data_IF_167581719039
#
_entry.id   IF_167581719039
#
_cell.length_a   1.000
_cell.length_b   1.000
_cell.length_c   1.000
_cell.angle_alpha   90.00
_cell.angle_beta   90.00
_cell.angle_gamma   90.00
#
_symmetry.space_group_name_H-M   'P 1'
#
loop_
_entity.id
_entity.type
_entity.pdbx_description
1 polymer ?
#
# COMPACT_ATOMS: atom_id res chain seq x y z
N UNK A 1 -7.17 10.29 -15.03
CA UNK A 1 -7.00 9.95 -13.48
C UNK A 1 -5.90 8.41 -13.47
N UNK A 2 -5.66 8.39 -12.61
CA UNK A 2 -4.23 7.20 -12.84
C UNK A 2 -4.68 6.43 -11.66
N UNK A 3 -4.92 5.04 -11.90
CA UNK A 3 -5.56 4.44 -10.55
C UNK A 3 -4.06 3.55 -10.44
N UNK A 4 -3.43 3.45 -9.03
CA UNK A 4 -1.99 2.68 -8.84
C UNK A 4 -2.39 1.78 -7.54
N UNK A 5 -2.63 0.22 -7.73
CA UNK A 5 -2.42 -0.61 -6.86
C UNK A 5 -1.53 -1.66 -6.72
N UNK A 6 -1.21 -2.21 -5.40
CA UNK A 6 -0.35 -2.92 -5.49
C UNK A 6 -0.47 -4.09 -4.26
N UNK A 7 -0.23 -5.09 -4.86
CA UNK A 7 -0.64 -6.44 -3.84
C UNK A 7 0.61 -6.86 -3.17
N UNK A 8 0.53 -7.23 -1.80
CA UNK A 8 1.54 -8.13 -1.01
C UNK A 8 1.17 -9.26 -0.53
N UNK A 9 2.47 -10.14 -0.29
CA UNK A 9 2.35 -11.09 0.66
C UNK A 9 3.31 -10.75 1.26
N UNK A 10 3.63 -11.22 3.06
CA UNK A 10 3.94 -10.89 3.64
C UNK A 10 4.64 -12.18 4.24
N UNK A 11 6.03 -12.43 4.91
CA UNK A 11 6.71 -13.53 5.61
C UNK A 11 5.47 -14.53 6.54
N UNK A 12 5.23 -15.71 6.26
CA UNK A 12 4.87 -16.74 7.51
C UNK A 12 5.13 -16.58 8.81
N UNK A 13 6.45 -16.08 9.38
CA UNK A 13 6.37 -15.53 10.63
C UNK A 13 5.86 -14.94 11.32
N UNK A 14 5.52 -13.72 10.38
CA UNK A 14 4.42 -12.51 11.11
C UNK A 14 3.39 -12.59 11.05
N UNK A 15 2.97 -12.78 12.90
CA UNK A 15 1.57 -13.93 13.22
C UNK A 15 1.67 -12.95 14.33
N UNK A 16 0.07 -13.16 14.46
CA UNK A 16 -0.77 -12.88 16.22
C UNK A 16 -0.65 -11.75 16.38
N UNK A 17 -0.13 -11.02 17.38
CA UNK A 17 -0.88 -9.63 17.92
C UNK A 17 0.57 -8.72 17.35
N UNK A 18 1.67 -8.99 17.23
CA UNK A 18 2.49 -8.76 15.92
C UNK A 18 2.27 -8.14 14.47
N UNK A 19 1.86 -9.03 13.91
CA UNK A 19 0.72 -9.12 12.87
C UNK A 19 -0.34 -8.30 12.79
N UNK A 20 -1.18 -7.91 13.49
CA UNK A 20 -1.99 -6.99 14.01
C UNK A 20 -1.80 -5.85 14.07
N UNK A 21 -0.67 -5.49 14.76
CA UNK A 21 0.06 -4.09 14.99
C UNK A 21 0.42 -3.38 14.25
N UNK A 22 1.30 -4.68 13.27
CA UNK A 22 2.14 -4.25 12.17
C UNK A 22 0.98 -3.68 10.53
N UNK A 23 0.11 -4.51 10.42
CA UNK A 23 -0.94 -4.04 9.79
C UNK A 23 -1.86 -3.07 10.23
N UNK A 24 -2.02 -2.79 11.24
CA UNK A 24 -2.79 -1.10 11.77
C UNK A 24 -2.19 -0.41 11.75
N UNK A 25 -0.36 -0.17 12.00
CA UNK A 25 0.88 0.89 11.40
C UNK A 25 0.79 1.14 10.28
N UNK A 26 0.72 0.07 9.15
CA UNK A 26 0.64 0.09 7.61
C UNK A 26 -0.46 0.78 7.25
N UNK A 27 -1.68 0.14 7.61
CA UNK A 27 -2.90 0.78 6.99
C UNK A 27 -3.06 2.57 7.39
N UNK A 28 -2.83 2.65 8.57
CA UNK A 28 -3.02 4.44 9.13
C UNK A 28 -1.75 4.91 8.72
N UNK A 29 -0.44 4.61 8.30
CA UNK A 29 0.05 5.23 7.92
C UNK A 29 -0.19 5.62 6.16
N UNK A 30 -0.02 4.47 5.54
CA UNK A 30 -0.71 4.79 3.98
C UNK A 30 -1.98 6.20 3.94
N UNK A 31 -2.96 5.47 4.51
CA UNK A 31 -4.55 6.42 4.54
C UNK A 31 -3.83 7.78 4.85
N UNK A 32 -3.31 8.11 5.90
CA UNK A 32 -2.66 9.65 6.46
C UNK A 32 -2.72 10.33 4.99
N UNK A 33 -1.85 9.64 3.84
CA UNK A 33 -1.38 10.30 3.34
C UNK A 33 -2.88 11.38 2.22
N UNK A 34 -3.87 10.64 2.53
CA UNK A 34 -4.30 11.59 1.73
C UNK A 34 -4.73 12.59 2.37
N UNK A 35 -4.98 14.03 1.22
CA UNK A 35 -4.87 15.20 2.10
C UNK A 35 -3.38 15.91 1.90
N UNK A 36 -2.56 15.29 2.09
CA UNK A 36 -0.99 15.59 2.51
C UNK A 36 -0.61 15.41 1.32
N UNK A 37 -0.60 14.30 0.44
CA UNK A 37 0.04 14.17 -1.23
C UNK A 37 -0.53 14.95 -2.32
N UNK A 38 0.24 16.40 -2.66
CA UNK A 38 -0.38 16.63 -3.99
C UNK A 38 -1.11 15.69 -5.12
N UNK A 39 -2.03 15.62 -5.64
CA UNK A 39 -2.76 15.08 -6.79
C UNK A 39 -3.08 13.29 -6.51
N UNK A 40 -2.96 13.21 -4.92
CA UNK A 40 -3.42 11.89 -4.70
C UNK A 40 -5.33 12.05 -3.83
N UNK A 41 -5.56 11.43 -4.97
CA UNK A 41 -7.46 11.65 -4.90
C UNK A 41 -8.11 10.68 -3.69
N UNK A 42 -7.46 9.12 -3.61
CA UNK A 42 -7.88 8.05 -2.88
C UNK A 42 -6.69 7.14 -2.31
N UNK A 43 -6.64 7.29 -1.36
CA UNK A 43 -5.77 5.73 -0.89
C UNK A 43 -6.92 5.09 0.11
N UNK A 44 -6.50 3.76 0.06
CA UNK A 44 -6.76 2.63 0.86
C UNK A 44 -5.82 1.58 0.96
N UNK A 45 -5.91 0.93 1.72
CA UNK A 45 -5.31 -0.23 2.64
C UNK A 45 -6.40 -1.30 3.20
N UNK A 46 -6.39 -2.22 2.13
CA UNK A 46 -7.24 -3.42 2.50
C UNK A 46 -6.58 -4.69 2.55
N UNK A 47 -7.13 -5.78 3.56
CA UNK A 47 -6.27 -6.76 4.02
C UNK A 47 -7.24 -7.91 3.89
N UNK A 48 -6.93 -9.00 2.98
CA UNK A 48 -7.24 -10.24 2.66
C UNK A 48 -8.26 -11.07 3.72
N UNK A 49 -9.49 -11.52 3.18
CA UNK A 49 -10.13 -12.40 4.57
C UNK A 49 -10.36 -13.73 4.17
N UNK A 50 -10.16 -13.93 2.97
CA UNK A 50 -10.52 -15.42 1.86
C UNK A 50 -9.10 -16.05 2.28
N UNK A 51 -8.23 -15.59 2.47
CA UNK A 51 -6.89 -16.66 2.58
C UNK A 51 -6.92 -18.02 2.06
N UNK A 52 -7.22 -17.76 0.36
CA UNK A 52 -6.98 -18.92 -0.37
C UNK A 52 -5.69 -19.19 -0.92
N UNK A 53 -5.36 -20.08 -1.80
CA UNK A 53 -3.88 -20.42 -2.21
C UNK A 53 -3.41 -19.19 -3.38
N UNK A 54 -4.21 -18.41 -3.63
CA UNK A 54 -4.12 -17.03 -4.75
C UNK A 54 -4.28 -15.65 -4.07
N UNK A 55 -4.42 -15.97 -2.75
CA UNK A 55 -4.78 -14.78 -2.19
C UNK A 55 -3.35 -13.87 -1.86
N UNK A 56 -3.70 -12.51 -2.18
CA UNK A 56 -2.31 -12.20 -1.09
C UNK A 56 -2.43 -11.45 0.15
N UNK A 57 -1.79 -11.02 0.97
CA UNK A 57 -2.12 -10.99 2.17
C UNK A 57 -2.73 -9.47 2.41
N UNK A 58 -2.26 -8.02 1.52
CA UNK A 58 -2.92 -7.10 1.50
C UNK A 58 -2.74 -6.38 0.58
N UNK A 59 -3.50 -5.39 -0.05
CA UNK A 59 -3.68 -4.66 -1.07
C UNK A 59 -3.66 -2.85 -0.55
N UNK A 60 -2.88 -1.74 -1.98
CA UNK A 60 -3.12 -0.44 -1.69
C UNK A 60 -4.20 -0.30 -2.92
N UNK A 61 -5.13 0.33 -2.97
CA UNK A 61 -5.66 0.77 -4.05
C UNK A 61 -5.83 2.76 -4.03
N UNK A 62 -5.02 3.25 -4.66
CA UNK A 62 -5.40 4.57 -4.51
C UNK A 62 -5.68 5.24 -6.23
N UNK A 63 -5.93 6.30 -6.17
CA UNK A 63 -6.17 7.58 -7.59
C UNK A 63 -5.60 8.45 -7.06
N UNK A 64 -4.87 9.25 -8.84
CA UNK A 64 -3.93 10.18 -8.90
C UNK A 64 -4.32 11.03 -9.87
N UNK A 65 -4.48 12.16 -9.89
CA UNK A 65 -4.74 13.10 -10.71
C UNK A 65 -4.36 12.60 -12.03
N UNK A 66 -3.00 12.46 -11.66
CA UNK A 66 -2.08 12.33 -13.08
C UNK A 66 -1.17 11.50 -13.07
N UNK A 67 -0.40 10.79 -13.82
CA UNK A 67 1.15 10.42 -14.24
C UNK A 67 1.89 11.05 -13.47
N UNK A 68 2.52 12.17 -13.47
CA UNK A 68 2.98 13.01 -12.72
C UNK A 68 2.75 12.98 -10.86
N UNK A 69 1.37 12.68 -10.87
CA UNK A 69 1.11 12.79 -9.77
C UNK A 69 1.18 11.90 -8.76
N UNK A 70 1.32 10.67 -9.15
CA UNK A 70 2.03 9.36 -8.96
C UNK A 70 3.29 9.79 -8.80
N UNK A 71 4.34 9.81 -9.77
CA UNK A 71 5.45 10.18 -9.23
C UNK A 71 5.83 11.11 -8.33
N UNK A 72 5.25 12.01 -8.16
CA UNK A 72 5.56 13.05 -7.31
C UNK A 72 4.99 11.92 -5.86
N UNK A 73 4.25 10.97 -5.60
CA UNK A 73 3.99 10.45 -4.64
C UNK A 73 4.73 9.35 -4.39
N UNK A 74 5.44 8.82 -5.09
CA UNK A 74 6.64 7.92 -4.97
C UNK A 74 7.85 7.95 -4.60
N UNK A 75 8.07 9.58 -4.97
CA UNK A 75 9.44 10.31 -4.14
C UNK A 75 8.79 11.10 -3.33
N UNK A 76 7.78 11.09 -2.77
CA UNK A 76 7.02 12.08 -1.69
C UNK A 76 7.86 11.55 0.13
N UNK A 77 8.66 12.19 0.95
CA UNK A 77 9.00 11.92 2.01
C UNK A 77 8.61 10.96 2.91
N UNK A 78 7.02 11.37 2.50
CA UNK A 78 6.05 10.68 3.71
C UNK A 78 5.85 9.44 3.26
N UNK A 79 5.38 9.35 1.76
CA UNK A 79 5.41 7.72 1.30
C UNK A 79 7.02 7.51 1.40
N UNK A 80 7.88 7.71 1.46
CA UNK A 80 9.29 7.05 1.13
C UNK A 80 9.33 6.27 2.59
N UNK A 81 9.01 7.03 3.45
CA UNK A 81 8.83 6.62 5.60
C UNK A 81 7.87 4.96 5.48
N UNK A 82 7.23 4.96 4.72
CA UNK A 82 6.45 3.65 4.45
C UNK A 82 6.79 2.55 4.01
N UNK A 83 8.05 2.66 2.84
CA UNK A 83 8.77 1.20 2.07
C UNK A 83 9.75 0.64 2.88
N UNK A 84 10.41 1.12 4.18
CA UNK A 84 11.17 0.16 5.14
C UNK A 84 10.28 -0.68 6.01
N UNK A 85 8.98 -0.31 6.15
CA UNK A 85 8.53 -0.83 7.00
C UNK A 85 7.31 -1.75 6.40
N UNK A 86 6.86 -1.89 5.20
CA UNK A 86 6.66 -2.65 3.97
C UNK A 86 7.53 -3.88 3.70
N UNK A 87 8.56 -3.42 3.45
CA UNK A 87 9.85 -4.19 2.87
C UNK A 87 10.58 -4.88 3.80
N UNK A 88 10.37 -4.68 4.66
CA UNK A 88 10.66 -5.64 6.54
C UNK A 88 10.10 -7.11 6.19
N UNK A 89 8.68 -7.01 5.77
CA UNK A 89 7.71 -8.06 6.45
C UNK A 89 7.58 -8.71 5.00
N UNK A 90 7.63 -8.00 3.92
CA UNK A 90 7.23 -8.47 2.66
C UNK A 90 7.85 -9.59 1.68
N UNK A 91 6.96 -10.77 1.31
CA UNK A 91 8.00 -12.03 0.63
C UNK A 91 7.86 -11.36 -1.11
N UNK A 92 6.49 -11.40 -1.19
CA UNK A 92 5.95 -10.46 -2.74
C UNK A 92 5.70 -9.22 -2.91
N UNK A 93 5.84 -8.53 -4.09
CA UNK A 93 5.25 -7.40 -4.29
C UNK A 93 4.43 -7.51 -6.17
N UNK A 94 3.32 -7.02 -6.31
CA UNK A 94 3.44 -6.92 -7.60
C UNK A 94 2.16 -5.60 -7.54
N UNK A 95 2.34 -4.83 -8.59
CA UNK A 95 1.82 -3.61 -9.06
C UNK A 95 1.24 -3.78 -10.49
N UNK A 96 0.04 -2.66 -10.52
CA UNK A 96 -0.26 -2.32 -11.99
C UNK A 96 -0.71 -0.82 -11.36
N UNK A 97 -0.37 -0.15 -12.65
CA UNK A 97 -0.74 1.18 -12.90
C UNK A 97 -1.49 1.70 -13.98
N UNK A 98 -2.25 2.25 -14.33
CA UNK A 98 -3.07 2.52 -15.51
C UNK A 98 -4.06 3.69 -15.52
N UNK A 99 -4.37 4.25 -16.84
CA UNK A 99 -5.21 5.10 -16.84
C UNK A 99 -6.54 5.22 -16.80
N UNK A 100 -7.66 5.82 -16.38
CA UNK A 100 -9.26 5.88 -16.93
C UNK A 100 -9.68 6.88 -17.25
#
# INVERSE_FOLDING_TARGET
MVKHIVFWRVKESLVGKEREETFRGIKDGFEALQGVIPGLLKIEIGFDFLKSPDSCDFALYSEFESRAALEGYQKHPRHEAMVPLVREIRTERRVVDYDV
#
